data_IF_755262591726
#
_entry.id   IF_755262591726
#
_cell.length_a   1.000
_cell.length_b   1.000
_cell.length_c   1.000
_cell.angle_alpha   90.00
_cell.angle_beta   90.00
_cell.angle_gamma   90.00
#
_symmetry.space_group_name_H-M   'P 1'
#
loop_
_entity.id
_entity.type
_entity.pdbx_description
1 polymer ?
#
# COMPACT_ATOMS: atom_id res chain seq x y z
N UNK A 1 -5.28 -4.07 7.28
CA UNK A 1 -5.71 -3.63 6.20
C UNK A 1 -6.75 -3.59 5.72
N UNK A 2 -7.71 -2.86 5.43
CA UNK A 2 -9.23 -2.96 5.23
C UNK A 2 -9.40 -3.44 3.65
N UNK A 3 -10.19 -4.08 3.32
CA UNK A 3 -10.85 -4.54 2.52
C UNK A 3 -12.83 -4.79 2.68
N UNK A 4 -13.61 -4.91 1.55
CA UNK A 4 -14.89 -5.28 1.72
C UNK A 4 -15.42 -6.27 0.88
N UNK A 5 -15.93 -7.04 1.07
CA UNK A 5 -16.67 -7.69 0.31
C UNK A 5 -17.44 -8.09 -0.26
N UNK A 6 -18.22 -6.46 -0.56
CA UNK A 6 -19.53 -6.01 -1.54
C UNK A 6 -19.56 -4.72 -1.65
N UNK A 7 -20.04 -4.16 -2.51
CA UNK A 7 -19.94 -3.06 -3.23
C UNK A 7 -20.87 -2.30 -2.11
N UNK A 8 -21.85 -3.08 -1.53
CA UNK A 8 -22.62 -1.99 -0.35
C UNK A 8 -22.16 -1.50 0.99
N UNK A 9 -20.88 -2.61 1.12
CA UNK A 9 -19.81 -2.20 2.23
C UNK A 9 -19.36 -0.93 2.38
N UNK A 10 -18.66 -1.02 0.81
CA UNK A 10 -17.79 0.23 0.56
C UNK A 10 -18.68 1.57 0.61
N UNK A 11 -20.08 1.49 -0.34
CA UNK A 11 -21.26 2.60 0.08
C UNK A 11 -21.34 3.03 1.20
N UNK A 12 -21.39 2.19 2.02
CA UNK A 12 -21.60 2.33 3.46
C UNK A 12 -20.92 2.87 4.62
N UNK A 13 -18.87 2.79 3.70
CA UNK A 13 -18.09 2.84 4.74
C UNK A 13 -17.78 4.17 5.28
N UNK A 14 -17.89 4.18 6.35
CA UNK A 14 -17.21 5.77 7.31
C UNK A 14 -16.17 5.57 8.09
N UNK A 15 -14.81 6.06 7.99
CA UNK A 15 -13.52 6.74 9.23
C UNK A 15 -14.17 6.80 10.41
N UNK A 16 -13.86 5.63 11.20
CA UNK A 16 -14.42 5.77 12.65
C UNK A 16 -12.84 5.59 13.10
N UNK A 17 -12.26 6.79 13.85
CA UNK A 17 -11.38 6.98 14.76
C UNK A 17 -11.25 6.37 15.95
N UNK A 18 -12.53 6.10 16.38
CA UNK A 18 -12.67 5.15 17.45
C UNK A 18 -12.07 3.98 17.75
N UNK A 19 -11.69 3.47 16.75
CA UNK A 19 -11.39 2.22 17.02
C UNK A 19 -9.63 2.11 16.21
N UNK A 20 -8.97 1.48 17.32
CA UNK A 20 -7.35 1.50 17.56
C UNK A 20 -6.78 0.75 16.41
N UNK A 21 -7.20 0.17 15.66
CA UNK A 21 -7.03 -0.85 14.56
C UNK A 21 -7.31 -0.12 13.25
N UNK A 22 -7.96 0.82 12.88
CA UNK A 22 -8.26 1.93 11.88
C UNK A 22 -7.58 2.99 11.37
N UNK A 23 -6.80 3.76 12.94
CA UNK A 23 -5.90 4.96 12.94
C UNK A 23 -4.83 4.25 12.49
N UNK A 24 -4.18 2.87 12.97
CA UNK A 24 -3.22 2.11 12.19
C UNK A 24 -3.08 1.88 10.76
N UNK A 25 -4.58 1.97 10.26
CA UNK A 25 -4.36 2.10 8.59
C UNK A 25 -3.87 2.99 8.12
N UNK A 26 -3.87 4.71 8.61
CA UNK A 26 -3.77 5.86 8.36
C UNK A 26 -2.44 6.01 7.95
N UNK A 27 -1.98 6.45 6.67
CA UNK A 27 -0.47 6.98 6.73
C UNK A 27 -0.03 8.19 6.68
N UNK A 28 0.69 8.23 8.10
CA UNK A 28 1.19 9.45 8.57
C UNK A 28 2.27 10.24 7.51
N UNK A 29 3.19 10.04 6.32
CA UNK A 29 3.98 10.10 5.66
C UNK A 29 3.13 10.99 4.25
N UNK A 30 3.14 12.23 4.55
CA UNK A 30 2.41 12.83 2.90
C UNK A 30 3.15 12.68 1.28
N UNK A 31 3.15 12.88 0.58
CA UNK A 31 3.71 12.41 -1.13
C UNK A 31 4.67 13.59 -1.19
N UNK A 32 5.93 12.75 -1.05
CA UNK A 32 6.91 14.46 -1.17
C UNK A 32 7.36 14.41 -3.03
N UNK A 33 7.25 15.79 -2.75
CA UNK A 33 7.35 16.23 -4.28
C UNK A 33 9.26 15.78 -4.57
N UNK A 34 9.46 15.09 -5.93
CA UNK A 34 10.78 14.43 -6.14
C UNK A 34 11.52 15.88 -6.79
N UNK A 35 12.80 15.80 -6.19
CA UNK A 35 13.16 16.66 -6.86
C UNK A 35 14.06 16.59 -8.18
N UNK A 36 13.04 17.82 -9.30
CA UNK A 36 13.53 16.76 -10.84
C UNK A 36 15.37 17.70 -11.19
N UNK A 37 15.95 16.22 -11.04
CA UNK A 37 17.43 16.43 -12.15
C UNK A 37 16.88 16.62 -13.46
N UNK A 38 17.16 17.21 -13.89
CA UNK A 38 16.80 17.67 -15.79
C UNK A 38 17.16 16.78 -16.28
N UNK A 39 17.64 15.64 -16.15
CA UNK A 39 18.14 14.27 -16.97
C UNK A 39 17.43 12.98 -17.03
N UNK A 40 16.54 12.68 -15.66
CA UNK A 40 16.02 11.26 -15.15
C UNK A 40 15.07 10.68 -16.13
N UNK A 41 14.31 11.17 -16.76
CA UNK A 41 12.83 10.68 -16.71
C UNK A 41 12.40 10.64 -18.46
N UNK A 42 13.40 10.23 -19.01
CA UNK A 42 12.90 9.99 -20.42
C UNK A 42 11.90 8.70 -19.98
N UNK A 43 12.20 7.68 -19.33
CA UNK A 43 11.11 6.82 -19.16
C UNK A 43 10.47 6.40 -17.80
N UNK A 44 9.21 6.07 -17.95
CA UNK A 44 8.41 6.23 -16.24
C UNK A 44 8.19 4.35 -16.17
N UNK A 45 8.58 4.45 -15.15
CA UNK A 45 8.15 3.29 -14.65
C UNK A 45 7.62 2.66 -13.23
N UNK A 46 6.38 2.09 -13.60
CA UNK A 46 5.55 1.58 -13.12
C UNK A 46 5.68 0.38 -12.37
N UNK A 47 5.55 0.28 -11.20
CA UNK A 47 5.26 -1.29 -10.19
C UNK A 47 3.68 -1.48 -9.82
N UNK A 48 3.58 -2.60 -10.78
CA UNK A 48 2.16 -2.95 -10.04
C UNK A 48 2.48 -4.38 -8.98
N UNK A 49 2.04 -4.31 -8.04
CA UNK A 49 2.36 -5.68 -6.72
C UNK A 49 1.80 -5.65 -5.28
N UNK A 50 1.67 -6.76 -5.28
CA UNK A 50 0.84 -6.92 -3.57
C UNK A 50 2.12 -6.66 -3.06
N UNK A 51 1.98 -6.08 -2.42
CA UNK A 51 2.71 -5.99 -0.59
C UNK A 51 2.29 -6.49 0.57
N UNK A 52 1.23 -7.31 0.61
CA UNK A 52 0.24 -7.47 1.65
C UNK A 52 1.38 -8.15 2.81
N UNK A 53 1.25 -7.80 3.98
CA UNK A 53 2.36 -8.69 4.63
C UNK A 53 3.64 -9.08 4.39
N UNK A 54 4.33 -8.30 3.30
CA UNK A 54 5.10 -8.92 2.71
C UNK A 54 5.62 -10.53 2.29
N UNK A 55 4.61 -11.21 2.04
CA UNK A 55 4.33 -12.79 1.83
C UNK A 55 4.39 -13.38 2.89
N UNK A 56 4.06 -12.97 4.32
CA UNK A 56 4.15 -13.13 5.46
C UNK A 56 2.19 -14.45 5.76
N UNK A 57 2.69 -15.39 6.52
CA UNK A 57 1.06 -15.48 6.78
C UNK A 57 0.22 -14.92 7.90
N UNK A 58 0.51 -13.97 8.44
CA UNK A 58 0.58 -12.97 9.48
C UNK A 58 0.83 -11.38 8.11
N UNK A 59 -0.20 -10.62 8.45
CA UNK A 59 -0.85 -9.42 7.68
C UNK A 59 -1.11 -8.44 8.73
N UNK A 60 -0.20 -7.66 8.83
CA UNK A 60 -0.48 -6.03 9.16
C UNK A 60 -0.60 -4.71 8.23
N UNK A 61 -0.71 -3.89 8.68
CA UNK A 61 -0.32 -2.70 7.63
C UNK A 61 0.82 -1.73 8.26
N UNK A 62 1.40 -2.06 9.49
CA UNK A 62 2.39 -1.70 9.79
C UNK A 62 3.42 -2.70 9.98
N UNK A 63 3.00 -3.90 9.17
CA UNK A 63 4.60 -4.74 9.24
C UNK A 63 4.30 -5.63 10.32
N UNK A 64 5.45 -6.68 10.73
CA UNK A 64 5.63 -7.78 11.40
C UNK A 64 7.05 -7.75 11.66
N UNK A 65 7.79 -7.89 12.72
CA UNK A 65 9.15 -8.33 13.55
C UNK A 65 9.47 -9.83 12.57
N UNK A 66 10.13 -9.61 11.78
CA UNK A 66 10.00 -11.08 11.98
C UNK A 66 11.60 -11.69 11.20
N UNK A 67 11.74 -13.33 11.39
CA UNK A 67 13.13 -13.39 11.46
C UNK A 67 13.49 -14.27 10.09
N UNK A 68 12.25 -14.69 9.42
CA UNK A 68 12.32 -14.54 7.93
C UNK A 68 12.57 -13.49 6.96
N UNK A 69 13.07 -14.00 5.14
CA UNK A 69 12.95 -12.60 4.35
C UNK A 69 11.41 -11.82 4.27
N UNK A 70 11.72 -10.47 4.29
CA UNK A 70 10.14 -9.90 4.34
C UNK A 70 10.43 -9.11 2.58
N UNK A 71 10.24 -9.07 1.57
CA UNK A 71 9.91 -8.27 0.78
C UNK A 71 9.91 -6.58 0.97
N UNK A 72 10.65 -5.85 0.31
CA UNK A 72 11.02 -4.80 -0.04
C UNK A 72 11.12 -3.70 -1.06
N UNK A 73 11.44 -2.57 -1.43
CA UNK A 73 10.93 -2.37 -2.59
C UNK A 73 12.24 -1.17 -2.27
N UNK A 74 13.59 -1.07 -2.39
CA UNK A 74 14.62 -0.05 -1.85
C UNK A 74 14.96 0.66 -3.31
N UNK A 75 14.44 0.33 -4.12
CA UNK A 75 14.59 1.05 -5.57
C UNK A 75 13.60 2.37 -6.32
N UNK A 76 13.09 2.46 -5.29
CA UNK A 76 12.00 4.23 -5.23
C UNK A 76 12.03 5.22 -5.94
N UNK A 77 13.00 5.70 -6.05
CA UNK A 77 13.54 7.04 -7.11
C UNK A 77 13.77 6.13 -8.20
N UNK A 78 13.43 4.78 -8.87
CA UNK A 78 13.19 4.79 -10.40
C UNK A 78 11.72 4.72 -10.67
N UNK A 79 11.07 4.20 -9.30
CA UNK A 79 9.31 4.20 -9.82
C UNK A 79 8.72 5.70 -10.00
N UNK A 80 8.08 6.02 -10.91
CA UNK A 80 7.22 6.56 -11.24
C UNK A 80 5.79 6.68 -10.71
N UNK A 81 4.97 5.27 -10.68
CA UNK A 81 3.97 4.87 -9.93
C UNK A 81 3.77 3.92 -9.11
N UNK A 82 3.32 3.08 -8.10
CA UNK A 82 3.12 2.29 -7.68
C UNK A 82 1.94 2.36 -7.15
N UNK A 83 1.36 0.74 -7.94
CA UNK A 83 0.03 0.14 -7.42
C UNK A 83 0.01 -0.77 -6.78
N UNK A 84 -0.88 -0.31 -5.76
CA UNK A 84 -0.68 -1.84 -4.93
C UNK A 84 -1.65 -2.59 -5.29
N UNK A 85 -1.56 -4.19 -5.79
CA UNK A 85 -2.44 -4.87 -6.54
C UNK A 85 -3.04 -6.05 -5.21
N UNK A 86 -4.22 -5.73 -4.86
CA UNK A 86 -5.19 -6.79 -3.69
C UNK A 86 -4.93 -8.34 -4.24
N UNK A 87 -5.29 -9.43 -3.49
CA UNK A 87 -6.01 -10.75 -4.13
C UNK A 87 -7.39 -10.12 -3.51
N UNK A 88 -8.27 -9.67 -2.68
CA UNK A 88 -8.80 -9.31 -2.27
C UNK A 88 -10.00 -8.36 -3.26
N UNK A 89 -10.47 -9.14 -4.23
CA UNK A 89 -11.68 -8.52 -5.43
C UNK A 89 -12.84 -8.36 -4.91
N UNK A 90 -13.27 -6.64 -4.84
CA UNK A 90 -14.83 -6.52 -4.84
C UNK A 90 -15.47 -6.79 -6.35
N UNK A 91 -16.06 -7.60 -6.77
CA UNK A 91 -16.79 -8.01 -7.99
C UNK A 91 -18.31 -7.44 -8.03
N UNK A 92 -18.86 -6.80 -9.25
CA UNK A 92 -20.34 -6.40 -9.51
C UNK A 92 -20.95 -7.77 -9.42
#
# INVERSE_FOLDING_TARGET
MKHFDDLASVRNWRPDSSREGEASDIANVPLQERQILEERDQFKLLVCHDFKGAYLPYEDSQGIFSEEPVYTLEYLHLVSTFVYFSHHRVTM
#
